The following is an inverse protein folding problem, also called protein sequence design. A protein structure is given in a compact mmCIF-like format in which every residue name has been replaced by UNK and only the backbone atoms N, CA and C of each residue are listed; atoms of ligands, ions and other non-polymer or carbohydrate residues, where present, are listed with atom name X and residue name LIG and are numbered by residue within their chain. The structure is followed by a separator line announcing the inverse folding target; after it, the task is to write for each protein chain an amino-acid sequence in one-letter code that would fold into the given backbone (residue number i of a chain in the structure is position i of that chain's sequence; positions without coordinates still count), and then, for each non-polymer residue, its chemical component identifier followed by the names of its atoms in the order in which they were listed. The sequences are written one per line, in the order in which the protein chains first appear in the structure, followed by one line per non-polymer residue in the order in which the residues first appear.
data_IF_846340103506
#
_entry.id   IF_846340103506
#
_cell.length_a   1.000
_cell.length_b   1.000
_cell.length_c   1.000
_cell.angle_alpha   90.00
_cell.angle_beta   90.00
_cell.angle_gamma   90.00
#
_symmetry.space_group_name_H-M   'P 1'
#
loop_
_entity.id
_entity.type
_entity.pdbx_description
1 polymer ?
#
# COMPACT_ATOMS: atom_id res chain seq x y z
N UNK A 1 -2.17 -8.13 12.94
CA UNK A 1 -2.82 -6.96 12.32
C UNK A 1 -1.88 -6.20 13.75
N UNK A 2 -2.16 -6.11 14.47
CA UNK A 2 -2.10 -5.24 15.91
C UNK A 2 -0.53 -4.62 15.80
N UNK A 3 0.06 -6.11 16.32
CA UNK A 3 1.92 -5.77 16.22
C UNK A 3 2.46 -5.27 14.96
N UNK A 4 1.79 -5.35 13.93
CA UNK A 4 2.65 -4.23 12.58
C UNK A 4 1.93 -2.92 13.10
N UNK A 5 0.64 -2.57 13.55
CA UNK A 5 0.49 -0.76 13.63
C UNK A 5 1.29 -0.52 15.03
N UNK A 6 1.77 -1.37 15.80
CA UNK A 6 2.81 -0.51 16.99
C UNK A 6 4.41 -0.78 16.22
N UNK A 7 4.61 -1.54 15.20
CA UNK A 7 5.79 -1.16 15.02
C UNK A 7 6.26 -0.29 13.83
N UNK A 8 4.87 0.14 13.79
CA UNK A 8 4.84 1.80 12.31
C UNK A 8 4.77 2.59 13.07
N UNK A 9 4.07 2.19 14.08
CA UNK A 9 3.98 4.05 15.30
C UNK A 9 5.28 4.29 16.38
N UNK A 10 6.14 3.12 16.24
CA UNK A 10 7.69 2.97 16.33
C UNK A 10 8.77 3.13 15.65
N UNK A 11 8.39 3.49 14.41
CA UNK A 11 9.07 3.85 13.01
C UNK A 11 9.93 2.51 12.61
N UNK A 12 9.44 1.33 13.09
CA UNK A 12 10.42 0.14 12.51
C UNK A 12 9.25 -0.02 11.36
N UNK A 13 9.79 0.56 10.29
CA UNK A 13 9.11 0.39 8.91
C UNK A 13 8.87 -1.16 8.98
N UNK A 14 10.37 -1.58 8.25
CA UNK A 14 10.21 -3.09 8.05
C UNK A 14 9.70 -4.18 8.61
N UNK A 15 9.44 -4.12 9.99
CA UNK A 15 8.93 -5.11 10.71
C UNK A 15 6.96 -4.94 10.54
N UNK A 16 6.61 -3.98 10.19
CA UNK A 16 5.50 -3.30 10.12
C UNK A 16 4.99 -4.24 8.69
N UNK A 17 6.11 -3.75 7.61
CA UNK A 17 5.45 -4.53 6.55
C UNK A 17 5.66 -5.93 6.51
N UNK A 18 6.66 -6.16 7.22
CA UNK A 18 6.38 -7.87 7.54
C UNK A 18 4.97 -8.76 8.35
N UNK A 19 4.80 -8.02 9.30
CA UNK A 19 3.51 -8.00 9.42
C UNK A 19 1.51 -8.17 8.97
N UNK A 20 1.81 -7.17 8.20
CA UNK A 20 1.15 -6.20 7.28
C UNK A 20 0.84 -7.67 6.05
N UNK A 21 1.95 -8.05 5.81
CA UNK A 21 2.04 -8.91 4.21
C UNK A 21 1.83 -10.44 5.20
N UNK A 22 1.85 -10.59 6.42
CA UNK A 22 1.71 -12.11 7.01
C UNK A 22 0.21 -12.36 6.99
N UNK A 23 -0.16 -10.94 7.43
CA UNK A 23 -1.68 -11.28 7.64
C UNK A 23 -2.34 -11.55 5.84
N UNK A 24 -1.63 -10.81 4.72
CA UNK A 24 -2.50 -11.16 3.67
C UNK A 24 -2.36 -12.16 3.14
N UNK A 25 -0.75 -13.00 3.69
CA UNK A 25 -0.89 -14.33 3.18
C UNK A 25 -1.37 -15.08 3.66
N UNK A 26 -1.54 -15.10 5.23
CA UNK A 26 -2.37 -15.98 5.69
C UNK A 26 -3.89 -16.37 5.38
N UNK A 27 -4.28 -15.18 4.98
CA UNK A 27 -5.91 -14.75 4.40
C UNK A 27 -6.17 -14.97 2.63
N UNK A 28 -4.40 -14.67 1.84
CA UNK A 28 -5.01 -15.47 0.56
C UNK A 28 -4.45 -17.17 0.71
N UNK A 29 -4.27 -17.75 1.74
CA UNK A 29 -3.86 -18.90 1.54
C UNK A 29 -4.37 -20.20 2.33
N UNK A 30 -5.93 -19.21 2.33
CA UNK A 30 -7.24 -20.27 3.03
C UNK A 30 -7.84 -20.97 1.87
N UNK A 31 -7.90 -22.05 2.01
CA UNK A 31 -8.53 -22.85 0.16
C UNK A 31 -10.33 -22.66 0.68
N UNK A 32 -10.68 -21.61 1.65
CA UNK A 32 -12.61 -21.36 1.94
C UNK A 32 -12.40 -20.00 1.41
N UNK A 33 -13.42 -19.84 1.42
CA UNK A 33 -14.20 -18.03 0.77
C UNK A 33 -14.01 -17.41 2.53
N UNK A 34 -13.48 -16.26 2.24
CA UNK A 34 -13.48 -15.14 2.86
C UNK A 34 -14.73 -14.74 3.48
N UNK A 35 -14.71 -14.78 4.76
CA UNK A 35 -15.57 -14.36 5.44
C UNK A 35 -15.62 -12.52 5.22
N UNK A 36 -17.44 -11.77 5.54
CA UNK A 36 -16.91 -10.23 5.01
C UNK A 36 -16.20 -9.75 6.53
N UNK A 37 -15.84 -10.30 7.95
CA UNK A 37 -14.59 -9.79 8.54
C UNK A 37 -13.28 -9.77 8.24
N UNK A 38 -12.84 -11.52 7.58
CA UNK A 38 -11.96 -11.63 6.95
C UNK A 38 -11.67 -11.29 5.96
N UNK A 39 -12.44 -10.26 4.83
CA UNK A 39 -12.15 -9.42 3.86
C UNK A 39 -12.19 -8.13 4.40
N UNK A 40 -12.30 -7.93 5.32
CA UNK A 40 -12.54 -6.32 5.88
C UNK A 40 -11.26 -6.19 6.86
N UNK A 41 -10.60 -7.24 7.80
CA UNK A 41 -9.44 -7.42 7.80
C UNK A 41 -8.11 -7.67 7.01
N UNK A 42 -8.10 -8.13 5.55
CA UNK A 42 -7.29 -8.41 4.38
C UNK A 42 -7.28 -7.14 3.96
N UNK A 43 -8.59 -6.28 3.83
CA UNK A 43 -8.45 -4.67 2.93
C UNK A 43 -7.79 -3.90 3.96
N UNK A 44 -7.77 -3.88 5.43
CA UNK A 44 -6.82 -3.28 6.18
C UNK A 44 -5.58 -3.70 6.35
N UNK A 45 -5.24 -4.86 6.41
CA UNK A 45 -3.66 -5.01 6.33
C UNK A 45 -2.92 -4.37 4.91
N UNK A 46 -3.92 -5.06 3.62
CA UNK A 46 -3.67 -3.89 2.65
C UNK A 46 -3.70 -2.78 2.39
N UNK A 47 -4.52 -1.72 3.71
CA UNK A 47 -4.32 0.26 3.25
C UNK A 47 -2.85 -0.18 4.04
N UNK A 48 -2.50 -0.62 5.36
CA UNK A 48 -1.91 -0.05 6.23
C UNK A 48 -0.17 -0.55 5.31
N UNK A 49 0.07 -1.88 4.65
CA UNK A 49 0.69 -1.98 4.04
C UNK A 49 1.18 -1.09 2.98
N UNK A 50 -0.01 -0.29 2.45
CA UNK A 50 0.19 1.17 1.56
C UNK A 50 0.90 2.06 2.00
N UNK A 51 0.20 2.44 3.52
CA UNK A 51 0.74 3.34 4.26
C UNK A 51 3.17 2.84 4.50
N UNK A 52 2.79 2.05 4.83
CA UNK A 52 4.44 1.87 4.78
C UNK A 52 5.02 1.46 4.05
N UNK A 53 4.72 1.61 2.78
CA UNK A 53 5.49 1.34 1.34
C UNK A 53 5.66 2.92 1.38
N UNK A 54 4.71 3.73 1.51
CA UNK A 54 4.92 4.99 1.16
C UNK A 54 5.91 5.89 1.90
N UNK A 55 5.44 5.82 3.08
CA UNK A 55 5.94 6.03 4.20
C UNK A 55 7.89 5.53 3.58
N UNK A 56 8.42 4.43 2.98
CA UNK A 56 8.97 4.51 2.76
C UNK A 56 9.69 5.21 1.05
N UNK A 57 8.75 5.61 0.42
CA UNK A 57 8.86 6.19 -0.86
C UNK A 57 8.55 4.95 -1.84
N UNK A 58 8.13 4.31 -1.75
CA UNK A 58 8.09 2.59 -2.47
C UNK A 58 6.60 2.97 -3.01
N UNK A 59 6.60 4.03 -3.85
CA UNK A 59 4.80 4.94 -4.44
C UNK A 59 4.22 4.03 -5.20
N UNK A 60 4.86 3.05 -6.38
CA UNK A 60 4.41 2.12 -7.18
C UNK A 60 4.29 1.09 -5.97
N UNK A 61 4.75 0.79 -5.56
CA UNK A 61 3.94 -0.21 -4.45
C UNK A 61 3.10 -0.12 -3.65
N UNK A 62 3.09 1.16 -2.72
CA UNK A 62 2.13 1.97 -2.38
C UNK A 62 0.59 1.97 -2.76
N UNK A 63 0.74 2.37 -4.16
CA UNK A 63 -0.50 2.70 -4.52
C UNK A 63 -0.82 1.07 -5.12
N UNK A 64 -0.39 -0.24 -5.17
CA UNK A 64 -0.86 -1.48 -5.83
C UNK A 64 -1.60 -1.78 -4.32
N UNK A 65 -1.27 -1.88 -3.33
CA UNK A 65 -1.55 -2.16 -2.04
C UNK A 65 -2.67 -1.16 -1.75
N UNK A 66 -3.03 -0.36 -1.57
CA UNK A 66 -3.63 1.05 -1.87
C UNK A 66 -5.09 0.64 -2.38
N UNK A 67 -4.77 0.38 -3.83
CA UNK A 67 -5.92 -0.30 -4.90
C UNK A 67 -6.73 -1.92 -4.44
N UNK A 68 -5.56 -2.27 -3.74
CA UNK A 68 -5.90 -3.86 -3.48
C UNK A 68 -7.13 -3.71 -1.82
N UNK A 69 -6.65 -2.82 -1.08
CA UNK A 69 -7.54 -2.40 -0.04
C UNK A 69 -9.09 -1.85 -0.46
N UNK A 70 -8.92 -1.02 -1.45
CA UNK A 70 -10.82 -0.44 -1.92
C UNK A 70 -11.57 -1.35 -2.48
N UNK A 71 -10.60 -2.09 -3.30
CA UNK A 71 -11.64 -3.13 -4.06
C UNK A 71 -11.91 -4.13 -3.22
N UNK A 72 -11.25 -4.74 -2.19
CA UNK A 72 -11.28 -5.61 -1.53
C UNK A 72 -12.60 -5.30 -0.18
N UNK A 73 -12.23 -3.84 -0.26
CA UNK A 73 -13.27 -2.73 1.16
C UNK A 73 -13.14 -1.28 0.16
N UNK A 74 -14.04 -0.91 -0.07
CA UNK A 74 -14.64 0.50 -0.67
C UNK A 74 -14.95 1.34 0.67
N UNK A 75 -13.84 2.04 0.75
CA UNK A 75 -14.73 3.22 2.18
C UNK A 75 -13.58 4.36 1.42
N UNK A 76 -14.14 5.70 2.51
CA UNK A 76 -13.97 6.85 2.30
C UNK A 76 -11.97 6.74 2.40
N UNK A 77 -11.85 5.69 3.31
CA UNK A 77 -10.53 5.74 4.32
C UNK A 77 -9.48 5.45 3.16
N UNK A 78 -10.02 4.30 2.57
CA UNK A 78 -9.10 3.53 1.32
C UNK A 78 -9.19 4.69 0.09
N UNK A 79 -10.14 5.08 -0.29
CA UNK A 79 -10.01 5.90 -1.05
C UNK A 79 -9.31 7.21 -0.99
N UNK A 80 -9.09 7.52 0.15
CA UNK A 80 -8.53 8.58 0.62
C UNK A 80 -6.72 8.29 0.38
N UNK A 81 -6.78 6.92 1.25
CA UNK A 81 -4.94 6.82 0.58
C UNK A 81 -4.77 6.37 -0.11
N UNK A 82 -5.31 6.08 -1.04
CA UNK A 82 -5.41 5.56 -2.50
C UNK A 82 -4.90 6.76 -3.68
N UNK A 83 -5.55 8.00 -3.25
CA UNK A 83 -5.67 9.31 -3.84
C UNK A 83 -4.45 9.90 -3.21
N UNK A 84 -3.93 10.04 -2.03
CA UNK A 84 -2.82 10.54 -1.42
C UNK A 84 -1.48 10.09 -1.94
N UNK A 85 -1.31 8.33 -2.32
CA UNK A 85 -0.40 8.05 -2.94
C UNK A 85 -0.24 8.58 -4.38
N UNK A 86 -1.40 8.21 -5.11
CA UNK A 86 -1.30 8.30 -6.30
C UNK A 86 -0.66 10.00 -6.78
N UNK A 87 -0.89 11.18 -6.01
CA UNK A 87 -0.68 12.43 -6.37
C UNK A 87 0.80 12.05 -6.14
N UNK A 88 1.99 10.71 -5.58
CA UNK A 88 3.13 11.35 -5.22
C UNK A 88 3.99 11.29 -6.09
N UNK A 89 2.94 10.07 -7.36
CA UNK A 89 3.77 9.68 -8.41
C UNK A 89 3.90 10.80 -9.57
N UNK A 90 5.30 11.29 -9.50
CA UNK A 90 5.32 12.33 -10.81
C UNK A 90 4.44 11.64 -12.14
N UNK A 91 3.25 12.12 -12.39
CA UNK A 91 2.98 12.00 -13.96
C UNK A 91 3.92 12.49 -14.81
N UNK A 92 3.96 11.52 -16.05
CA UNK A 92 4.66 12.27 -17.69
C UNK A 92 4.97 13.21 -17.61
N UNK A 93 3.98 13.81 -17.52
CA UNK A 93 3.75 15.11 -17.47
C UNK A 93 4.89 16.20 -16.67
N UNK A 94 5.41 15.73 -15.80
CA UNK A 94 5.93 16.31 -14.29
C UNK A 94 7.74 15.79 -14.45
N UNK A 95 7.75 14.73 -15.50
CA UNK A 95 9.26 14.16 -15.37
C UNK A 95 10.03 15.29 -16.03
N UNK A 96 11.38 15.35 -15.71
CA UNK A 96 12.27 16.19 -16.25
C UNK A 96 12.86 16.01 -18.14
N UNK A 97 12.47 16.94 -18.72
CA UNK A 97 12.12 16.25 -20.16
C UNK A 97 14.23 16.00 -20.25
N UNK A 98 14.52 14.73 -20.27
CA UNK A 98 16.12 14.60 -20.73
C UNK A 98 17.00 15.22 -21.94
N UNK A 99 17.45 16.76 -21.97
CA UNK A 99 17.59 17.04 -22.97
C UNK A 99 18.58 16.50 -23.24
N UNK A 100 18.27 15.56 -24.55
CA UNK A 100 19.42 14.83 -25.66
C UNK A 100 20.61 15.72 -26.13
N UNK A 101 22.16 15.39 -25.68
CA UNK A 101 22.87 15.84 -26.16
C UNK A 101 22.69 16.21 -27.31
N UNK A 102 22.75 17.42 -27.62
CA UNK A 102 23.06 18.15 -29.07
C UNK A 102 24.19 18.03 -28.96
N UNK A 103 24.90 17.19 -30.07
CA UNK A 103 26.17 16.84 -30.45
C UNK A 103 26.64 18.04 -31.16
N UNK A 104 27.55 18.39 -31.37
CA UNK A 104 28.00 19.63 -32.26
C UNK A 104 28.25 19.29 -33.85
#
# INVERSE_FOLDING_TARGET
MERGIQYYEWDMIEKSILEFKFVIYNLSSQNEKLDYSQIRLKSRAHHNLAVAYAKKEWYDDAVLEAREAFELFPSDDNRKVMELIQNKIPTESQKPVKQKPTTP
#
